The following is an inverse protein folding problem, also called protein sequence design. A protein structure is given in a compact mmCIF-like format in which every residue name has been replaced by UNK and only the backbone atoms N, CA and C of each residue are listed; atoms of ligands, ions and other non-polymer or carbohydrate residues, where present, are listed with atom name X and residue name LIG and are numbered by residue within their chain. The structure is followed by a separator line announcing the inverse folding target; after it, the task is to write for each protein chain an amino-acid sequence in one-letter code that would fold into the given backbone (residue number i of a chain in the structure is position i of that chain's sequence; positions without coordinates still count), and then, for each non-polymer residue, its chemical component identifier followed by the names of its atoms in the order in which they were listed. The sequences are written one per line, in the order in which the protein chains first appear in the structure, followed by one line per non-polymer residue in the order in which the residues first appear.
data_IF_543706921222
#
_entry.id   IF_543706921222
#
_cell.length_a   1.000
_cell.length_b   1.000
_cell.length_c   1.000
_cell.angle_alpha   90.00
_cell.angle_beta   90.00
_cell.angle_gamma   90.00
#
_symmetry.space_group_name_H-M   'P 1'
#
loop_
_entity.id
_entity.type
_entity.pdbx_description
1 polymer ?
#
# COMPACT_ATOMS: atom_id res chain seq x y z
N UNK A 1 11.01 -18.24 43.43
CA UNK A 1 11.68 -17.07 42.67
C UNK A 1 10.22 -16.30 41.59
N UNK A 2 9.73 -15.33 42.06
CA UNK A 2 8.82 -14.20 41.17
C UNK A 2 9.49 -14.39 39.81
N UNK A 3 8.12 -14.70 38.52
CA UNK A 3 8.68 -14.28 37.37
C UNK A 3 8.90 -13.20 37.08
N UNK A 4 9.64 -12.65 36.19
CA UNK A 4 10.22 -11.17 35.85
C UNK A 4 8.38 -11.03 35.10
N UNK A 5 8.55 -9.81 35.94
CA UNK A 5 7.07 -8.95 34.79
C UNK A 5 7.14 -8.98 33.34
N UNK A 6 8.26 -8.70 32.58
CA UNK A 6 8.25 -8.93 31.28
C UNK A 6 7.90 -10.38 30.48
N UNK A 7 8.37 -11.76 31.52
CA UNK A 7 8.49 -12.92 30.79
C UNK A 7 6.59 -13.20 31.07
N UNK A 8 6.00 -12.50 32.08
CA UNK A 8 4.58 -13.11 32.33
C UNK A 8 3.95 -12.33 31.13
N UNK A 9 4.38 -10.71 30.59
CA UNK A 9 3.26 -10.39 29.62
C UNK A 9 3.95 -10.73 28.44
N UNK A 10 5.23 -10.84 28.23
CA UNK A 10 4.91 -11.63 26.84
C UNK A 10 4.58 -13.11 26.45
N UNK A 11 4.47 -14.21 27.34
CA UNK A 11 3.17 -15.39 27.80
C UNK A 11 1.94 -15.24 27.33
N UNK A 12 1.58 -13.83 28.46
CA UNK A 12 0.46 -13.09 28.12
C UNK A 12 -0.16 -12.78 26.69
N UNK A 13 0.84 -12.07 25.71
CA UNK A 13 0.98 -11.79 24.89
C UNK A 13 0.66 -13.00 23.74
N UNK A 14 1.92 -13.94 23.76
CA UNK A 14 2.14 -15.01 22.83
C UNK A 14 0.52 -15.70 23.21
N UNK A 15 -0.03 -15.45 24.63
CA UNK A 15 -1.41 -16.96 24.53
C UNK A 15 -2.42 -16.47 24.07
N UNK A 16 -2.71 -14.44 23.97
CA UNK A 16 -3.69 -14.28 23.64
C UNK A 16 -3.97 -14.13 22.10
N UNK A 17 -2.43 -14.08 21.04
CA UNK A 17 -2.18 -13.99 19.84
C UNK A 17 -2.60 -15.65 19.71
N UNK A 18 -1.92 -16.38 19.98
CA UNK A 18 -2.31 -17.88 19.72
C UNK A 18 -2.51 -18.73 20.97
N UNK A 19 -3.81 -19.32 20.99
CA UNK A 19 -4.57 -19.82 21.69
C UNK A 19 -3.47 -21.49 22.32
N UNK A 20 -2.97 -21.68 20.78
CA UNK A 20 -1.40 -22.98 21.33
C UNK A 20 -0.97 -23.10 22.06
N UNK A 21 -0.43 -21.52 22.13
CA UNK A 21 0.62 -21.42 23.35
C UNK A 21 0.43 -21.54 24.58
N UNK A 22 1.15 -21.89 26.10
CA UNK A 22 0.71 -21.60 26.87
C UNK A 22 0.56 -20.41 27.63
N UNK A 23 -0.84 -20.94 28.05
CA UNK A 23 -1.31 -19.67 29.25
C UNK A 23 -0.97 -19.38 30.75
N UNK A 24 -0.47 -18.28 30.92
CA UNK A 24 0.17 -17.84 32.61
C UNK A 24 -0.41 -18.38 33.50
N UNK A 25 0.06 -18.83 34.24
CA UNK A 25 -0.37 -19.69 35.36
C UNK A 25 -1.24 -19.19 36.48
N UNK A 26 -2.10 -19.48 37.19
CA UNK A 26 -3.16 -18.98 38.01
C UNK A 26 -4.45 -18.08 37.52
N UNK A 27 -4.44 -17.85 36.24
CA UNK A 27 -5.20 -17.41 35.26
C UNK A 27 -7.03 -18.36 35.05
N UNK A 28 -7.54 -17.73 34.75
CA UNK A 28 -9.09 -18.46 34.33
C UNK A 28 -8.71 -19.00 33.04
N UNK A 29 -8.91 -19.85 32.55
CA UNK A 29 -9.17 -19.73 31.40
C UNK A 29 -10.34 -19.04 30.56
N UNK A 30 -11.87 -19.09 31.14
CA UNK A 30 -12.49 -17.96 30.37
C UNK A 30 -12.32 -16.50 30.43
N UNK A 31 -11.52 -16.08 31.48
CA UNK A 31 -10.73 -14.66 31.46
C UNK A 31 -10.19 -14.56 30.14
N UNK A 32 -9.19 -15.00 29.92
CA UNK A 32 -8.20 -15.53 29.11
C UNK A 32 -8.88 -15.55 27.82
N UNK A 33 -9.56 -16.55 27.69
CA UNK A 33 -10.70 -16.09 25.85
C UNK A 33 -11.45 -15.17 26.16
N UNK A 34 -11.85 -14.38 26.62
CA UNK A 34 -12.63 -12.78 26.71
C UNK A 34 -11.37 -11.59 25.84
N UNK A 35 -10.25 -11.57 26.97
CA UNK A 35 -8.75 -10.94 26.37
C UNK A 35 -8.60 -11.28 24.72
N UNK A 36 -8.06 -12.64 24.64
CA UNK A 36 -8.34 -12.94 23.26
C UNK A 36 -8.89 -12.18 22.12
N UNK A 37 -10.75 -12.41 22.60
CA UNK A 37 -11.42 -12.22 21.69
C UNK A 37 -11.41 -10.39 21.55
N UNK A 38 -11.34 -9.70 22.70
CA UNK A 38 -11.49 -8.40 22.44
C UNK A 38 -10.40 -7.93 21.94
N UNK A 39 -9.35 -8.23 21.92
CA UNK A 39 -7.89 -8.04 20.99
C UNK A 39 -8.01 -8.57 19.47
N UNK A 40 -8.50 -9.58 19.38
CA UNK A 40 -8.72 -9.85 17.91
C UNK A 40 -9.68 -9.31 17.19
N UNK A 41 -10.93 -8.91 17.88
CA UNK A 41 -11.84 -8.22 17.23
C UNK A 41 -11.80 -7.00 17.44
N UNK A 42 -11.12 -6.01 17.66
CA UNK A 42 -10.48 -4.63 17.91
C UNK A 42 -9.23 -4.78 16.85
N UNK A 43 -8.57 -5.56 16.59
CA UNK A 43 -7.75 -5.78 14.91
C UNK A 43 -8.66 -6.18 13.57
N UNK A 44 -9.32 -7.14 13.92
CA UNK A 44 -10.49 -7.35 12.96
C UNK A 44 -11.46 -5.83 12.31
N UNK A 45 -11.77 -5.25 13.36
CA UNK A 45 -12.88 -3.85 12.81
C UNK A 45 -11.78 -2.80 12.11
N UNK A 46 -10.54 -2.96 13.02
CA UNK A 46 -9.87 -1.73 12.38
C UNK A 46 -9.17 -2.04 10.51
N UNK A 47 -8.98 -3.48 10.37
CA UNK A 47 -8.66 -4.17 9.30
C UNK A 47 -10.07 -4.07 8.01
N UNK A 48 -11.27 -4.47 8.57
CA UNK A 48 -12.29 -4.34 7.99
C UNK A 48 -12.67 -2.97 7.56
N UNK A 49 -12.64 -1.88 8.84
CA UNK A 49 -12.67 -0.50 8.30
C UNK A 49 -11.55 0.23 7.14
N UNK A 50 -10.55 -0.55 7.35
CA UNK A 50 -9.46 -0.10 5.96
C UNK A 50 -9.61 -0.59 4.87
N UNK A 51 -9.90 -2.59 4.42
CA UNK A 51 -9.92 -2.96 3.38
C UNK A 51 -11.34 -3.57 3.22
N UNK A 52 -12.65 -2.87 3.23
CA UNK A 52 -14.17 -3.40 3.02
C UNK A 52 -14.06 -4.12 1.99
N UNK A 53 -13.52 -3.84 1.16
CA UNK A 53 -13.93 -4.79 -0.46
C UNK A 53 -12.56 -6.28 -0.43
N UNK A 54 -12.17 -6.15 0.24
CA UNK A 54 -11.45 -7.44 0.89
C UNK A 54 -11.81 -8.58 1.44
N UNK A 55 -12.79 -7.69 2.62
CA UNK A 55 -13.81 -8.83 3.43
C UNK A 55 -14.44 -9.71 2.72
N UNK A 56 -15.54 -8.40 1.94
CA UNK A 56 -16.65 -8.43 1.47
C UNK A 56 -16.59 -9.68 -0.08
N UNK A 57 -15.44 -9.62 -0.64
CA UNK A 57 -14.76 -10.65 -1.65
C UNK A 57 -13.90 -12.00 -0.77
N UNK A 58 -13.56 -11.82 0.22
CA UNK A 58 -13.18 -13.15 0.52
C UNK A 58 -14.57 -13.58 1.15
N UNK A 59 -15.35 -13.03 2.35
CA UNK A 59 -16.08 -13.75 3.13
C UNK A 59 -15.61 -13.76 4.71
N UNK A 60 -16.62 -13.77 5.64
CA UNK A 60 -16.72 -13.25 6.77
C UNK A 60 -15.23 -14.49 7.59
N UNK A 61 -16.19 -15.78 6.91
CA UNK A 61 -15.11 -16.75 7.51
C UNK A 61 -13.93 -16.94 7.06
N UNK A 62 -13.24 -17.07 5.79
CA UNK A 62 -11.99 -16.67 5.18
C UNK A 62 -11.24 -15.59 5.98
N UNK A 63 -12.04 -14.35 6.05
CA UNK A 63 -11.41 -13.24 6.34
C UNK A 63 -10.82 -12.89 8.11
N UNK A 64 -11.98 -13.92 8.67
CA UNK A 64 -11.56 -13.85 10.43
C UNK A 64 -10.33 -15.14 10.27
N UNK A 65 -10.38 -16.02 9.56
CA UNK A 65 -9.43 -16.82 10.05
C UNK A 65 -7.86 -16.30 8.78
N UNK A 66 -7.81 -15.57 8.14
CA UNK A 66 -6.72 -14.96 7.78
C UNK A 66 -6.33 -13.89 8.66
N UNK A 67 -7.42 -12.88 9.16
CA UNK A 67 -6.88 -12.18 10.55
C UNK A 67 -6.13 -12.94 11.61
N UNK A 68 -7.10 -13.84 11.77
CA UNK A 68 -6.40 -15.05 13.41
C UNK A 68 -4.89 -15.31 13.02
N UNK A 69 -4.41 -15.96 11.56
CA UNK A 69 -3.30 -16.26 10.98
C UNK A 69 -2.44 -14.79 11.38
N UNK A 70 -2.31 -13.61 10.71
CA UNK A 70 -1.99 -12.54 10.68
C UNK A 70 -1.41 -12.58 12.33
N UNK A 71 -2.54 -11.94 12.77
CA UNK A 71 -2.65 -11.53 14.63
C UNK A 71 -1.62 -13.07 15.12
N UNK A 72 -1.75 -14.20 15.09
CA UNK A 72 -0.91 -15.12 15.29
C UNK A 72 0.56 -15.18 15.17
N UNK A 73 0.97 -14.79 13.94
CA UNK A 73 2.18 -14.81 12.97
C UNK A 73 2.58 -13.45 12.81
N UNK A 74 2.29 -12.51 12.41
CA UNK A 74 3.10 -11.24 12.33
C UNK A 74 2.88 -10.14 13.24
N UNK A 75 4.42 -9.95 13.96
CA UNK A 75 4.49 -9.00 14.98
C UNK A 75 3.98 -7.01 14.02
N UNK A 76 2.88 -6.57 14.42
CA UNK A 76 2.93 -5.73 13.93
C UNK A 76 4.24 -4.26 14.47
N UNK A 77 4.82 -3.81 13.13
CA UNK A 77 6.21 -2.96 13.87
C UNK A 77 5.31 -1.45 14.16
N UNK A 78 4.74 -1.07 13.27
CA UNK A 78 3.71 0.36 13.98
C UNK A 78 3.21 0.39 14.89
N UNK A 79 3.26 1.44 15.59
CA UNK A 79 1.98 1.63 16.65
C UNK A 79 0.97 2.16 16.25
N UNK A 80 0.98 2.64 14.83
CA UNK A 80 0.23 3.89 13.98
C UNK A 80 -1.21 2.97 13.20
N UNK A 81 -2.53 2.58 14.26
CA UNK A 81 -3.53 2.20 13.98
C UNK A 81 -3.71 1.89 11.99
N UNK A 82 -3.77 2.99 11.46
CA UNK A 82 -3.87 4.03 10.13
C UNK A 82 -2.86 2.47 9.34
N UNK A 83 -1.75 2.43 9.75
CA UNK A 83 -0.69 2.05 8.36
C UNK A 83 -0.86 0.42 8.91
N UNK A 84 -1.46 0.27 9.57
CA UNK A 84 -1.55 -1.37 10.07
C UNK A 84 -2.04 -2.43 8.91
N UNK A 85 -3.16 -1.42 8.22
CA UNK A 85 -3.87 -2.10 6.70
C UNK A 85 -2.59 -1.90 6.22
N UNK A 86 -1.54 -1.65 6.08
CA UNK A 86 -0.36 -1.59 4.99
C UNK A 86 0.61 -2.84 5.37
N UNK A 87 1.27 -2.57 6.69
CA UNK A 87 2.08 -3.98 6.90
C UNK A 87 0.57 -5.14 6.54
N UNK A 88 -0.59 -5.55 6.84
CA UNK A 88 -0.94 -6.59 6.87
C UNK A 88 -1.39 -7.06 5.08
N UNK A 89 -1.37 -5.84 4.46
CA UNK A 89 -1.43 -6.10 3.04
C UNK A 89 0.23 -6.40 2.39
N UNK A 90 1.08 -6.18 2.98
CA UNK A 90 2.75 -6.51 2.52
C UNK A 90 2.66 -8.00 3.21
N UNK A 91 2.27 -7.86 4.31
CA UNK A 91 2.41 -9.41 5.32
C UNK A 91 1.68 -10.70 4.11
N UNK A 92 0.38 -10.35 3.71
CA UNK A 92 0.02 -11.01 2.78
C UNK A 92 0.83 -11.28 1.19
N UNK A 93 1.00 -10.89 0.82
CA UNK A 93 2.10 -10.25 -0.31
C UNK A 93 3.49 -11.25 -0.26
N UNK A 94 3.70 -11.92 1.33
CA UNK A 94 5.04 -12.81 1.17
C UNK A 94 4.12 -14.14 1.79
N UNK A 95 2.95 -14.73 2.13
CA UNK A 95 2.38 -15.66 2.17
C UNK A 95 2.09 -16.18 1.75
N UNK A 96 3.14 -17.36 0.77
CA UNK A 96 2.92 -18.39 0.03
C UNK A 96 2.10 -19.60 0.44
N UNK A 97 2.11 -19.62 1.87
CA UNK A 97 1.57 -20.65 2.43
C UNK A 97 0.26 -20.67 2.87
N UNK A 98 -0.37 -19.21 2.95
CA UNK A 98 -1.99 -19.08 2.54
C UNK A 98 -2.48 -19.72 1.03
N UNK A 99 -3.18 -20.41 1.12
CA UNK A 99 -3.95 -20.95 -0.56
C UNK A 99 -4.68 -20.12 -0.46
N UNK A 100 -4.61 -18.46 -0.40
CA UNK A 100 -5.61 -17.17 -1.23
C UNK A 100 -5.26 -17.64 -2.74
N UNK A 101 -6.14 -16.91 -2.61
CA UNK A 101 -6.14 -16.02 -4.19
C UNK A 101 -5.01 -15.10 -4.71
N UNK A 102 -4.97 -14.34 -5.92
CA UNK A 102 -3.78 -14.08 -6.17
C UNK A 102 -4.00 -12.61 -5.83
N UNK A 103 -4.61 -12.44 -6.45
CA UNK A 103 -5.77 -10.83 -6.21
C UNK A 103 -5.77 -10.11 -4.73
N UNK A 104 -5.53 -11.27 -4.06
CA UNK A 104 -6.16 -10.86 -2.13
C UNK A 104 -4.94 -9.86 -1.98
N UNK A 105 -3.86 -10.21 -1.91
CA UNK A 105 -2.27 -8.61 -1.99
C UNK A 105 -2.40 -8.28 -2.47
N UNK A 106 -2.59 -8.13 -3.78
CA UNK A 106 -2.91 -7.13 -4.59
C UNK A 106 -4.28 -6.05 -4.51
N UNK A 107 -4.95 -6.55 -3.77
CA UNK A 107 -6.39 -5.73 -3.35
C UNK A 107 -6.41 -4.90 -2.08
N UNK A 108 -5.72 -5.66 -0.87
CA UNK A 108 -5.05 -5.80 0.05
C UNK A 108 -4.29 -4.01 -0.16
N UNK A 109 -3.19 -4.33 -1.01
CA UNK A 109 -2.00 -3.26 -1.17
C UNK A 109 -3.17 -1.55 -2.04
N UNK A 110 -4.22 -2.09 -2.57
CA UNK A 110 -4.45 -1.17 -2.98
C UNK A 110 -5.61 -0.19 -2.20
N UNK A 111 -6.41 -1.09 -1.27
CA UNK A 111 -7.09 -0.56 -0.68
C UNK A 111 -6.69 0.31 1.19
N UNK A 112 -5.64 -0.79 0.85
CA UNK A 112 -4.86 0.07 2.28
C UNK A 112 -3.87 1.41 1.71
N UNK A 113 -3.50 1.63 0.30
CA UNK A 113 -2.84 2.81 -0.44
C UNK A 113 -3.81 3.75 -0.71
N UNK A 114 -5.34 3.73 -0.76
CA UNK A 114 -5.92 4.56 -0.92
C UNK A 114 -6.52 5.07 0.87
N UNK A 115 -6.52 4.81 1.45
CA UNK A 115 -6.35 4.68 2.81
C UNK A 115 -5.07 5.45 3.41
N UNK A 116 -3.67 5.19 3.15
CA UNK A 116 -2.72 5.77 3.04
C UNK A 116 -2.25 7.34 2.90
N UNK A 117 -2.96 7.34 1.71
CA UNK A 117 -3.18 8.86 0.84
C UNK A 117 -4.27 9.87 1.42
N UNK A 118 -5.40 9.07 1.71
CA UNK A 118 -6.00 10.15 2.60
C UNK A 118 -5.85 10.72 3.56
N UNK A 119 -5.11 9.84 5.00
CA UNK A 119 -4.19 10.18 6.05
C UNK A 119 -2.66 10.78 5.82
N UNK A 120 -2.36 10.83 4.66
CA UNK A 120 -0.73 11.67 4.53
C UNK A 120 -0.85 13.08 4.76
N UNK A 121 0.02 13.54 5.61
CA UNK A 121 0.42 14.90 5.87
C UNK A 121 1.67 15.33 5.80
N UNK A 122 1.87 14.54 4.85
CA UNK A 122 3.09 15.54 3.58
C UNK A 122 2.48 16.60 2.98
N UNK A 123 3.36 17.97 2.36
CA UNK A 123 2.95 19.03 1.84
C UNK A 123 3.26 18.52 0.26
N UNK A 124 2.28 19.01 -0.14
CA UNK A 124 1.55 18.38 -2.20
C UNK A 124 3.42 18.77 -2.54
N UNK A 125 4.42 19.38 -2.48
CA UNK A 125 5.55 19.84 -3.16
C UNK A 125 5.14 21.12 -3.41
N UNK A 126 6.01 21.63 -4.38
CA UNK A 126 6.20 22.59 -5.20
C UNK A 126 5.38 22.34 -6.42
N UNK A 127 4.60 22.99 -6.94
CA UNK A 127 4.38 23.17 -8.59
C UNK A 127 5.02 23.45 -9.49
N UNK A 128 5.45 23.35 -10.66
CA UNK A 128 6.45 23.93 -11.15
C UNK A 128 5.33 25.29 -12.02
N UNK A 129 5.71 26.15 -11.65
CA UNK A 129 5.07 27.58 -12.38
C UNK A 129 5.17 27.81 -13.62
N UNK A 130 6.54 26.86 -14.43
CA UNK A 130 6.70 26.86 -15.90
C UNK A 130 7.08 25.53 -16.28
N UNK A 131 6.80 25.22 -17.53
CA UNK A 131 7.05 24.05 -17.90
C UNK A 131 8.92 23.74 -17.60
N UNK A 132 9.31 22.14 -17.32
CA UNK A 132 10.29 21.93 -16.73
C UNK A 132 11.68 22.67 -17.57
N UNK A 133 12.76 23.23 -16.73
CA UNK A 133 14.12 23.82 -17.70
C UNK A 133 15.06 22.68 -17.77
N UNK A 134 15.87 22.81 -18.46
CA UNK A 134 16.79 21.67 -18.84
C UNK A 134 17.50 21.91 -17.21
N UNK A 135 18.06 20.33 -16.72
CA UNK A 135 18.37 20.16 -15.65
C UNK A 135 17.32 20.36 -14.07
N UNK A 136 16.35 20.74 -14.61
CA UNK A 136 15.53 21.16 -13.36
C UNK A 136 14.82 19.30 -12.76
N UNK A 137 15.33 19.01 -11.28
CA UNK A 137 14.86 17.86 -10.49
C UNK A 137 13.41 17.94 -10.70
N UNK A 138 12.53 16.61 -10.65
CA UNK A 138 10.92 16.14 -10.55
C UNK A 138 11.22 15.48 -9.83
N UNK A 139 10.37 15.40 -8.66
CA UNK A 139 9.73 14.38 -7.89
C UNK A 139 7.88 13.86 -8.23
N UNK A 140 7.80 12.59 -7.56
CA UNK A 140 6.81 12.43 -7.35
C UNK A 140 6.10 13.08 -6.35
N UNK A 141 4.69 13.44 -6.79
CA UNK A 141 4.16 14.90 -5.46
C UNK A 141 3.84 13.48 -4.67
N UNK A 142 4.04 13.79 -3.01
CA UNK A 142 3.79 13.08 -2.60
C UNK A 142 2.49 12.32 -1.98
N UNK A 143 1.29 12.94 -2.52
CA UNK A 143 -0.26 12.95 -3.28
C UNK A 143 -0.72 11.95 -4.40
N UNK A 144 0.66 11.44 -4.72
CA UNK A 144 0.59 10.35 -5.70
C UNK A 144 1.44 8.65 -5.34
N UNK A 145 0.71 7.89 -5.89
CA UNK A 145 0.90 7.03 -5.86
C UNK A 145 1.34 6.04 -7.38
N UNK A 146 2.03 5.17 -7.98
CA UNK A 146 2.10 4.67 -8.85
C UNK A 146 2.27 3.38 -9.09
N UNK A 147 1.30 2.61 -9.36
CA UNK A 147 1.01 1.34 -8.83
C UNK A 147 1.18 0.31 -10.23
N UNK A 148 1.28 -0.82 -10.30
CA UNK A 148 1.05 -2.22 -11.22
C UNK A 148 0.59 -3.61 -10.37
N UNK A 149 -0.53 -3.80 -11.10
CA UNK A 149 -1.28 -5.19 -10.43
C UNK A 149 -1.50 -5.95 -11.86
N UNK A 150 -1.35 -7.38 -11.55
CA UNK A 150 -1.88 -8.55 -11.77
C UNK A 150 -3.16 -8.56 -12.80
N UNK A 151 -3.89 -8.02 -11.18
CA UNK A 151 -5.06 -8.30 -11.51
C UNK A 151 -6.07 -6.61 -11.49
N UNK A 152 -7.06 -6.35 -12.22
CA UNK A 152 -7.58 -4.87 -11.99
C UNK A 152 -8.21 -4.58 -10.62
N UNK A 153 -8.02 -4.27 -9.64
CA UNK A 153 -8.19 -4.34 -8.38
C UNK A 153 -8.58 -3.14 -8.12
N UNK A 154 -8.37 -2.21 -8.77
CA UNK A 154 -9.40 -1.09 -8.90
C UNK A 154 -10.96 -0.82 -9.31
N UNK A 155 -11.35 -2.11 -10.30
CA UNK A 155 -12.44 -2.00 -10.88
C UNK A 155 -13.59 -2.72 -9.63
N UNK A 156 -14.29 -2.53 -9.45
CA UNK A 156 -15.38 -2.99 -8.88
C UNK A 156 -16.14 -3.86 -9.10
N UNK A 157 -15.73 -5.42 -8.80
CA UNK A 157 -15.86 -6.67 -9.84
C UNK A 157 -17.75 -7.29 -9.07
N UNK A 158 -18.17 -6.34 -7.91
CA UNK A 158 -19.07 -6.66 -7.31
C UNK A 158 -18.86 -8.33 -6.24
N UNK A 159 -19.83 -8.26 -5.95
CA UNK A 159 -19.80 -9.55 -4.82
C UNK A 159 -19.58 -11.35 -5.82
N UNK A 160 -19.37 -11.31 -7.15
CA UNK A 160 -20.07 -12.09 -7.81
C UNK A 160 -18.81 -12.66 -8.66
N UNK A 161 -17.62 -11.91 -8.69
CA UNK A 161 -16.72 -12.92 -9.38
C UNK A 161 -15.16 -12.64 -9.06
N UNK A 162 -14.30 -13.20 -8.61
CA UNK A 162 -12.83 -13.20 -8.42
C UNK A 162 -12.08 -12.57 -9.87
N UNK A 163 -11.72 -11.20 -9.74
CA UNK A 163 -10.89 -10.82 -10.47
C UNK A 163 -10.25 -11.44 -11.82
N UNK A 164 -10.50 -11.76 -13.14
CA UNK A 164 -9.75 -12.06 -14.04
C UNK A 164 -8.09 -11.47 -13.85
N UNK A 165 -7.28 -12.30 -14.31
CA UNK A 165 -5.72 -11.71 -14.37
C UNK A 165 -6.05 -11.05 -15.48
N UNK A 166 -6.11 -9.23 -15.53
CA UNK A 166 -5.85 -8.63 -16.43
C UNK A 166 -4.78 -7.67 -15.96
N UNK A 167 -3.82 -7.31 -16.38
CA UNK A 167 -2.62 -6.50 -15.99
C UNK A 167 -3.16 -5.38 -15.96
N UNK A 168 -2.89 -3.92 -15.05
CA UNK A 168 -3.53 -2.72 -14.59
C UNK A 168 -2.21 -1.99 -14.43
N UNK A 169 -2.26 -0.76 -14.90
CA UNK A 169 -0.98 0.36 -14.44
C UNK A 169 -2.17 1.09 -14.05
N UNK A 170 -1.61 1.74 -12.99
CA UNK A 170 -2.57 2.89 -11.90
C UNK A 170 -1.47 4.21 -11.50
N UNK A 171 -2.66 5.55 -11.58
CA UNK A 171 -2.49 6.16 -11.12
C UNK A 171 -3.24 6.80 -9.61
N UNK A 172 -3.11 6.71 -8.63
CA UNK A 172 -3.75 7.35 -7.41
C UNK A 172 -3.30 8.85 -7.48
N UNK A 173 -3.98 9.33 -6.99
CA UNK A 173 -4.06 10.78 -6.66
C UNK A 173 -5.10 11.31 -5.91
N UNK A 174 -4.60 12.09 -4.29
CA UNK A 174 -5.23 12.80 -3.61
C UNK A 174 -5.19 14.26 -3.94
N UNK A 175 -6.26 14.78 -4.34
CA UNK A 175 -6.87 15.76 -4.92
C UNK A 175 -6.79 17.36 -3.60
N UNK A 176 -7.04 18.77 -3.86
CA UNK A 176 -6.48 19.41 -2.99
C UNK A 176 -8.41 19.58 -2.23
N UNK A 177 -9.12 18.79 -2.71
CA UNK A 177 -10.51 18.88 -1.62
C UNK A 177 -10.60 17.13 -1.19
N UNK A 178 -9.67 16.61 -1.12
CA UNK A 178 -8.95 15.22 -0.73
C UNK A 178 -9.79 13.92 -1.29
N UNK A 179 -10.72 14.43 -2.32
CA UNK A 179 -10.91 12.95 -3.34
C UNK A 179 -10.30 12.31 -3.59
N UNK A 180 -10.16 11.19 -4.04
CA UNK A 180 -8.82 10.42 -4.70
C UNK A 180 -9.41 10.17 -5.95
N UNK A 181 -8.69 10.31 -7.09
CA UNK A 181 -8.59 9.53 -8.33
C UNK A 181 -7.73 8.83 -8.59
N UNK A 182 -8.43 7.74 -9.79
CA UNK A 182 -7.77 6.83 -10.23
C UNK A 182 -7.73 6.98 -11.93
N UNK A 183 -6.57 6.86 -12.42
CA UNK A 183 -6.52 6.59 -13.96
C UNK A 183 -5.70 5.11 -14.19
N UNK A 184 -5.69 4.86 -15.29
CA UNK A 184 -5.29 4.03 -15.88
C UNK A 184 -3.90 4.50 -16.80
N UNK A 185 -2.32 4.12 -16.64
CA UNK A 185 -1.73 4.71 -16.94
C UNK A 185 -1.58 3.63 -18.13
N UNK A 186 -1.00 4.23 -19.72
CA UNK A 186 -0.35 4.11 -20.72
C UNK A 186 1.32 3.24 -20.42
N UNK A 187 1.72 2.29 -20.75
CA UNK A 187 3.21 1.85 -20.37
C UNK A 187 4.46 2.56 -20.14
N UNK A 188 3.86 3.85 -21.20
CA UNK A 188 5.03 4.60 -21.20
C UNK A 188 4.57 5.48 -19.60
N UNK A 189 3.91 6.42 -19.89
CA UNK A 189 3.56 6.92 -18.69
C UNK A 189 3.88 6.33 -17.13
N UNK A 190 3.81 5.06 -17.09
CA UNK A 190 4.07 4.47 -16.25
C UNK A 190 5.71 4.22 -16.01
N UNK A 191 6.46 3.94 -17.40
CA UNK A 191 7.50 3.72 -16.77
C UNK A 191 8.29 5.05 -16.75
N UNK A 192 7.82 5.96 -16.82
CA UNK A 192 8.32 7.62 -17.01
C UNK A 192 8.25 8.30 -15.10
N UNK A 193 6.74 7.94 -14.68
CA UNK A 193 6.80 8.00 -13.36
C UNK A 193 7.74 7.36 -12.57
N UNK A 194 7.73 5.90 -12.54
CA UNK A 194 8.87 4.98 -11.92
C UNK A 194 10.07 5.16 -12.42
N UNK A 195 10.32 5.87 -13.20
CA UNK A 195 11.88 6.57 -13.21
C UNK A 195 12.20 7.82 -12.71
N UNK A 196 11.20 8.42 -12.16
CA UNK A 196 11.42 9.42 -11.07
C UNK A 196 11.26 9.44 -9.61
N UNK A 197 10.69 8.49 -9.30
CA UNK A 197 10.85 8.18 -7.69
C UNK A 197 10.18 9.15 -6.93
N UNK A 198 10.19 8.76 -5.52
CA UNK A 198 9.72 9.53 -4.41
C UNK A 198 11.29 10.74 -4.28
N UNK A 199 12.14 10.19 -4.39
CA UNK A 199 13.61 10.72 -4.30
C UNK A 199 14.03 12.50 -5.04
N UNK A 200 13.56 11.71 -6.49
CA UNK A 200 13.01 12.71 -7.28
C UNK A 200 14.24 12.58 -8.48
N UNK A 201 14.57 13.02 -9.40
CA UNK A 201 15.42 12.67 -10.47
C UNK A 201 15.08 14.07 -11.43
N UNK A 202 16.56 13.99 -12.18
CA UNK A 202 16.90 15.21 -13.83
C UNK A 202 15.57 14.50 -14.63
N UNK A 203 15.16 15.58 -15.27
CA UNK A 203 13.89 14.61 -16.28
C UNK A 203 14.96 14.00 -17.31
N UNK A 204 16.45 14.49 -17.37
CA UNK A 204 17.64 13.88 -18.68
C UNK A 204 17.75 12.44 -17.95
N UNK A 205 17.96 12.10 -17.07
CA UNK A 205 18.39 11.28 -16.32
C UNK A 205 17.80 10.08 -15.90
N UNK A 206 16.51 10.32 -15.47
CA UNK A 206 15.08 9.81 -15.89
C UNK A 206 14.89 9.04 -17.52
N UNK A 207 14.58 10.03 -18.59
CA UNK A 207 14.58 9.55 -19.64
C UNK A 207 16.07 8.83 -20.35
N UNK A 208 17.34 9.48 -19.89
CA UNK A 208 18.39 8.49 -20.58
C UNK A 208 18.08 6.93 -19.53
N UNK A 209 17.94 6.58 -18.75
CA UNK A 209 17.64 5.43 -17.84
C UNK A 209 16.49 4.57 -18.61
N UNK A 210 15.75 5.13 -19.10
CA UNK A 210 14.27 4.54 -19.95
C UNK A 210 14.90 4.31 -21.81
N UNK A 211 15.89 5.00 -22.11
CA UNK A 211 16.42 4.56 -23.49
C UNK A 211 16.81 3.72 -22.99
N UNK A 212 18.15 3.35 -22.72
CA UNK A 212 18.87 2.62 -22.03
C UNK A 212 17.82 1.45 -21.53
N UNK A 213 16.91 1.18 -20.80
CA UNK A 213 16.14 -0.21 -20.30
C UNK A 213 15.71 -0.29 -21.80
N UNK A 214 15.15 0.24 -22.83
CA UNK A 214 14.40 -0.05 -23.70
C UNK A 214 14.68 0.03 -25.00
N UNK A 215 15.97 0.59 -25.20
CA UNK A 215 16.85 0.10 -26.38
C UNK A 215 16.55 1.33 -27.32
N UNK A 216 16.03 2.15 -27.06
CA UNK A 216 15.18 3.67 -27.76
C UNK A 216 16.45 4.65 -27.70
N UNK A 217 16.60 5.67 -29.08
CA UNK A 217 17.85 6.63 -28.65
C UNK A 217 16.47 8.10 -27.87
N UNK A 218 17.35 8.02 -27.23
CA UNK A 218 17.34 9.23 -26.09
C UNK A 218 16.55 10.81 -26.41
N UNK A 219 17.21 11.03 -27.61
CA UNK A 219 16.60 12.32 -28.62
C UNK A 219 14.93 11.73 -28.67
N UNK A 220 14.76 10.76 -29.10
CA UNK A 220 13.79 10.12 -29.79
C UNK A 220 12.52 10.31 -28.55
N UNK A 221 12.78 9.66 -27.73
CA UNK A 221 12.21 9.27 -26.36
C UNK A 221 11.58 10.54 -25.46
N UNK A 222 13.05 11.84 -25.79
CA UNK A 222 12.96 13.20 -24.65
C UNK A 222 11.73 13.79 -25.91
N UNK A 223 11.43 13.60 -27.30
CA UNK A 223 11.14 14.27 -27.81
C UNK A 223 9.37 13.58 -28.02
N UNK A 224 9.19 12.31 -28.03
CA UNK A 224 7.70 11.90 -27.24
C UNK A 224 7.40 11.87 -25.60
N UNK A 225 8.34 12.46 -24.86
CA UNK A 225 8.05 12.78 -23.57
C UNK A 225 7.68 14.05 -23.00
N UNK A 226 8.38 14.78 -23.85
CA UNK A 226 8.05 16.55 -23.44
C UNK A 226 6.67 16.76 -23.16
N UNK A 227 6.11 16.54 -24.47
CA UNK A 227 4.31 17.07 -23.74
C UNK A 227 3.83 16.01 -22.24
N UNK A 228 3.57 15.00 -22.37
CA UNK A 228 3.45 13.76 -21.07
C UNK A 228 4.43 14.90 -20.00
N UNK A 229 5.45 15.11 -20.08
CA UNK A 229 5.76 15.76 -18.86
C UNK A 229 5.38 17.15 -18.49
N UNK A 230 5.19 17.79 -19.58
CA UNK A 230 4.44 19.08 -19.58
C UNK A 230 2.99 18.92 -18.68
N UNK A 231 2.26 17.88 -19.41
CA UNK A 231 0.63 17.48 -18.62
C UNK A 231 0.93 17.18 -16.91
N UNK A 232 2.13 16.31 -16.78
CA UNK A 232 1.76 15.81 -15.46
C UNK A 232 2.33 16.71 -14.51
N UNK A 233 3.08 18.05 -14.49
CA UNK A 233 3.61 18.59 -13.76
C UNK A 233 2.38 19.97 -13.68
N UNK A 234 1.92 20.22 -14.79
CA UNK A 234 0.88 20.75 -14.71
C UNK A 234 -0.57 20.64 -13.95
N UNK A 235 -0.45 18.86 -13.48
CA UNK A 235 -1.62 18.28 -13.28
C UNK A 235 -0.87 17.80 -11.79
N UNK A 236 0.53 18.56 -11.49
CA UNK A 236 0.82 18.51 -9.73
C UNK A 236 1.23 16.90 -9.46
N UNK A 237 1.03 16.16 -10.36
CA UNK A 237 1.85 14.69 -10.79
C UNK A 237 3.19 14.65 -10.26
N UNK A 238 3.77 15.25 -11.13
CA UNK A 238 5.31 15.77 -11.34
C UNK A 238 5.48 17.21 -10.08
N UNK A 239 6.10 17.50 -9.55
CA UNK A 239 6.26 18.53 -8.62
C UNK A 239 8.37 18.64 -8.56
N UNK A 240 8.66 20.27 -8.09
CA UNK A 240 9.51 20.53 -7.68
C UNK A 240 10.07 19.55 -5.97
N UNK A 241 10.77 18.96 -5.85
CA UNK A 241 10.92 18.66 -4.20
C UNK A 241 11.10 20.12 -3.61
N UNK A 242 11.22 20.25 -2.31
CA UNK A 242 10.95 21.06 -1.28
C UNK A 242 12.45 21.57 -1.05
N UNK A 243 13.19 20.25 -1.28
CA UNK A 243 14.92 20.37 -0.67
C UNK A 243 15.65 20.61 -1.32
N UNK A 244 15.69 21.64 -3.00
CA UNK A 244 16.76 21.70 -3.48
C UNK A 244 16.97 23.57 -3.35
#
# INVERSE_FOLDING_TARGET
MAEPLATLQQRWADHVRDPSMPAPEGIDARRMAVYRRLCIDSLDSLLAGSLPRLQAQLGDACWRDTVEHYYARHACHTPLFPQIAGEFAAWLGVQADLALPGWVAELAHYESTQQALHIEARDTGQQPLHAPQAGSVLALSPLVRVLGYQWPVHEDAGQNGAPTAMPTLLLLRRLGDFSLQVQELSPLAYALLSAFGDDGARAEDALQVLADLHGVAADELRTACIPLLGELCAAGVLVVPNDC
#
